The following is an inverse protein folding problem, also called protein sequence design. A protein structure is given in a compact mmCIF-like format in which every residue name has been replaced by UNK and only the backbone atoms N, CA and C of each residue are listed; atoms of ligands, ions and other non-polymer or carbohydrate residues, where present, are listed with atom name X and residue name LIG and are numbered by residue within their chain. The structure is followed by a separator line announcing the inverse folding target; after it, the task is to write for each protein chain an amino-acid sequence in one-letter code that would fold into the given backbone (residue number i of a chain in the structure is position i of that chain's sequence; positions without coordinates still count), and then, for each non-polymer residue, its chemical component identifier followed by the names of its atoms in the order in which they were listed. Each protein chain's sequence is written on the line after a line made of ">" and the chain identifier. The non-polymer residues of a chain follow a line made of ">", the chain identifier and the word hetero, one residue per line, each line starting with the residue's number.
data_IF_943631905100
#
_entry.id   IF_943631905100
#
_cell.length_a   1.000
_cell.length_b   1.000
_cell.length_c   1.000
_cell.angle_alpha   90.00
_cell.angle_beta   90.00
_cell.angle_gamma   90.00
#
_symmetry.space_group_name_H-M   'P 1'
#
loop_
_entity.id
_entity.type
_entity.pdbx_description
1 polymer ?
#
# COMPACT_ATOMS: atom_id res chain seq x y z
N UNK A 1 -3.43 8.89 1.27
CA UNK A 1 -3.11 7.29 2.34
C UNK A 1 -2.82 6.20 2.00
N UNK A 2 -3.32 5.26 2.57
CA UNK A 2 -2.86 3.98 1.93
C UNK A 2 -3.46 3.34 0.38
N UNK A 3 -4.49 4.03 0.32
CA UNK A 3 -5.19 3.69 -1.25
C UNK A 3 -4.31 3.85 -2.28
N UNK A 4 -3.46 4.70 -2.63
CA UNK A 4 -2.79 5.31 -3.82
C UNK A 4 -1.81 3.77 -3.84
N UNK A 5 -0.86 4.17 -3.04
CA UNK A 5 0.23 3.02 -2.65
C UNK A 5 0.20 1.65 -2.77
N UNK A 6 -0.57 1.35 -2.18
CA UNK A 6 -1.04 -0.43 -2.53
C UNK A 6 -0.98 -0.59 -4.39
N UNK A 7 -2.52 0.15 -4.55
CA UNK A 7 -2.80 0.00 -6.11
C UNK A 7 -1.68 0.67 -6.76
N UNK A 8 -0.93 1.19 -6.86
CA UNK A 8 0.15 1.78 -7.59
C UNK A 8 1.30 0.55 -7.62
N UNK A 9 1.29 -0.11 -6.33
CA UNK A 9 2.82 -0.98 -6.50
C UNK A 9 2.53 -2.00 -6.95
N UNK A 10 0.90 -2.43 -6.85
CA UNK A 10 0.47 -3.41 -7.69
C UNK A 10 0.04 -2.99 -9.11
N UNK A 11 -0.12 -2.12 -9.61
CA UNK A 11 0.12 -1.51 -11.05
C UNK A 11 1.47 -1.99 -11.73
N UNK A 12 2.28 -1.23 -10.95
CA UNK A 12 3.91 -1.63 -11.10
C UNK A 12 4.24 -2.84 -11.43
N UNK A 13 4.06 -3.88 -10.56
CA UNK A 13 3.89 -5.49 -10.88
C UNK A 13 3.08 -6.11 -12.12
N UNK A 14 2.35 -5.27 -12.24
CA UNK A 14 0.99 -6.07 -13.35
C UNK A 14 0.69 -7.41 -12.68
N UNK A 15 0.41 -7.19 -11.37
CA UNK A 15 -0.50 -8.23 -10.81
C UNK A 15 -2.06 -7.86 -10.71
N UNK A 16 -3.00 -8.75 -10.99
CA UNK A 16 -4.40 -8.73 -10.22
C UNK A 16 -4.29 -8.79 -8.66
N UNK A 17 -5.61 -8.03 -8.39
CA UNK A 17 -5.95 -8.04 -6.66
C UNK A 17 -5.55 -9.13 -6.03
N UNK A 18 -6.35 -10.95 -6.67
CA UNK A 18 -6.15 -11.62 -6.36
C UNK A 18 -4.61 -12.37 -5.75
N UNK A 19 -3.64 -12.12 -7.11
CA UNK A 19 -2.36 -12.66 -7.16
C UNK A 19 -1.44 -11.88 -5.70
N UNK A 20 -1.69 -10.25 -5.83
CA UNK A 20 -0.99 -9.29 -5.14
C UNK A 20 -1.72 -9.91 -3.57
N UNK A 21 -3.09 -10.17 -3.62
CA UNK A 21 -3.39 -10.42 -1.96
C UNK A 21 -2.73 -11.87 -1.26
N UNK A 22 -2.51 -13.02 -2.46
CA UNK A 22 -2.12 -13.76 -2.16
C UNK A 22 -0.30 -13.55 -1.91
N UNK A 23 0.30 -12.90 -2.64
CA UNK A 23 1.81 -12.41 -2.16
C UNK A 23 2.09 -11.89 -0.97
N UNK A 24 0.85 -10.73 -0.67
CA UNK A 24 0.62 -10.29 0.94
C UNK A 24 -0.12 -11.37 1.74
N UNK A 25 -0.34 -12.35 1.68
CA UNK A 25 -0.84 -13.42 2.47
C UNK A 25 -2.20 -12.74 2.88
N UNK A 26 -2.89 -11.98 2.62
CA UNK A 26 -3.98 -11.23 2.76
C UNK A 26 -5.74 -12.11 1.79
N UNK A 27 -6.47 -11.48 2.38
CA UNK A 27 -7.74 -11.95 1.64
C UNK A 27 -7.87 -10.80 0.45
N UNK A 28 -7.99 -11.24 -0.67
CA UNK A 28 -8.66 -10.38 -1.57
C UNK A 28 -9.77 -9.07 -1.38
N UNK A 29 -10.35 -9.75 -0.88
CA UNK A 29 -11.59 -8.56 -0.06
C UNK A 29 -10.42 -7.61 0.42
N UNK A 30 -10.03 -8.31 1.54
CA UNK A 30 -9.30 -6.63 2.60
C UNK A 30 -8.46 -5.74 1.54
N UNK A 31 -7.38 -6.50 0.69
CA UNK A 31 -7.16 -5.53 -0.37
C UNK A 31 -7.58 -4.92 -0.98
N UNK A 32 -8.92 -5.28 -1.47
CA UNK A 32 -9.73 -4.14 -2.12
C UNK A 32 -9.96 -2.99 -0.87
N UNK A 33 -10.74 -3.39 0.29
CA UNK A 33 -11.01 -2.86 0.61
C UNK A 33 -9.86 -1.45 1.06
N UNK A 34 -8.65 -2.26 1.59
CA UNK A 34 -7.49 -1.16 1.66
C UNK A 34 -7.24 -0.57 0.21
N UNK A 35 -7.42 -1.49 -1.20
CA UNK A 35 -7.16 0.02 -2.10
C UNK A 35 -8.48 1.06 -2.42
N UNK A 36 -8.98 0.60 -1.63
CA UNK A 36 -10.41 2.14 -1.98
C UNK A 36 -10.80 2.40 -1.00
N UNK A 37 -9.44 2.57 0.14
CA UNK A 37 -9.53 3.12 1.81
C UNK A 37 -11.12 2.78 2.72
N UNK A 38 -11.45 1.59 2.55
CA UNK A 38 -12.69 1.56 3.10
C UNK A 38 -12.07 0.83 4.53
N UNK A 39 -11.00 0.36 4.45
CA UNK A 39 -10.02 -0.04 5.85
C UNK A 39 -8.77 0.40 5.84
N UNK A 40 -8.63 0.42 7.23
CA UNK A 40 -6.85 0.99 7.76
C UNK A 40 -6.55 -0.04 8.35
N UNK A 41 -5.32 -0.92 7.90
CA UNK A 41 -4.54 -1.73 8.90
C UNK A 41 -3.99 -1.41 10.48
N UNK A 42 -3.94 -2.48 10.85
CA UNK A 42 -3.30 -2.14 12.46
C UNK A 42 -1.71 -1.78 12.43
N UNK A 43 -1.28 -1.12 13.20
CA UNK A 43 0.12 -1.37 13.65
C UNK A 43 0.84 -2.42 12.88
N UNK A 44 0.93 -3.46 13.41
CA UNK A 44 0.83 -4.58 13.52
C UNK A 44 1.28 -5.20 12.01
N UNK A 45 -0.15 -5.40 11.24
CA UNK A 45 -0.49 -5.47 10.04
C UNK A 45 0.31 -4.16 8.83
N UNK A 46 0.40 -3.15 9.35
CA UNK A 46 1.48 -2.78 8.92
C UNK A 46 2.56 -3.10 8.57
N UNK A 47 3.18 -3.04 9.56
CA UNK A 47 4.67 -4.11 9.54
C UNK A 47 4.60 -5.07 8.92
N UNK A 48 3.82 -6.07 8.74
CA UNK A 48 3.75 -6.99 8.13
C UNK A 48 3.68 -6.79 6.55
N UNK A 49 2.96 -6.07 6.23
CA UNK A 49 2.76 -5.65 4.85
C UNK A 49 4.29 -4.81 4.24
N UNK A 50 4.74 -3.70 5.09
CA UNK A 50 5.85 -3.27 5.08
C UNK A 50 7.11 -4.07 4.80
N UNK A 51 7.41 -5.32 5.44
CA UNK A 51 8.64 -6.41 5.62
C UNK A 51 7.71 -7.13 4.23
N UNK A 52 6.59 -7.79 3.82
CA UNK A 52 6.56 -8.14 2.76
C UNK A 52 6.78 -7.67 1.24
N UNK A 53 6.35 -6.19 1.59
CA UNK A 53 6.69 -5.23 0.02
C UNK A 53 8.24 -4.77 0.01
N UNK A 54 9.16 -5.05 1.24
CA UNK A 54 10.33 -4.61 1.30
C UNK A 54 9.79 -3.37 1.06
N UNK A 55 8.99 -2.09 1.53
CA UNK A 55 8.81 -0.98 1.45
C UNK A 55 8.19 -0.10 2.76
N UNK A 56 9.33 0.60 3.63
CA UNK A 56 8.92 1.24 5.09
C UNK A 56 7.68 1.74 4.95
N UNK A 57 7.13 1.59 6.02
CA UNK A 57 5.41 2.00 6.53
C UNK A 57 5.15 3.29 6.34
N UNK A 58 6.38 4.27 6.66
CA UNK A 58 5.82 5.65 5.96
C UNK A 58 5.77 5.64 4.90
N UNK A 59 6.06 5.26 3.62
CA UNK A 59 6.00 4.93 2.25
C UNK A 59 4.18 4.84 2.13
N UNK A 60 3.70 3.04 3.06
CA UNK A 60 2.86 3.07 2.76
C UNK A 60 1.68 3.89 3.24
N UNK A 61 1.99 4.61 4.39
CA UNK A 61 0.63 5.65 4.93
C UNK A 61 0.61 6.61 4.24
N UNK A 62 1.79 7.51 3.60
CA UNK A 62 2.36 8.91 3.61
C UNK A 62 0.67 9.50 3.15
N UNK A 63 0.60 10.66 4.30
CA UNK A 63 -0.17 11.46 4.65
C UNK A 63 -0.12 12.28 3.43
N UNK A 64 -1.04 13.33 2.68
CA UNK A 64 -1.17 14.27 1.64
C UNK A 64 -0.76 15.43 2.69
N UNK A 65 0.47 15.77 3.21
CA UNK A 65 1.20 16.86 3.53
C UNK A 65 2.46 16.56 3.14
N UNK A 66 3.32 16.01 2.53
CA UNK A 66 4.40 16.82 1.39
C UNK A 66 3.74 16.35 -0.04
N UNK A 67 3.10 17.76 -0.18
CA UNK A 67 3.21 18.66 -1.64
C UNK A 67 3.86 19.95 -1.04
N UNK A 68 5.39 19.78 -0.88
CA UNK A 68 6.22 20.46 -0.48
C UNK A 68 7.66 20.23 -1.04
N UNK A 69 8.38 20.21 -2.67
CA UNK A 69 9.58 20.46 -3.00
C UNK A 69 10.28 19.38 -3.36
N UNK A 70 9.57 18.91 -4.72
CA UNK A 70 10.83 18.77 -5.84
C UNK A 70 10.90 19.78 -6.52
N UNK A 71 11.19 21.48 -6.53
CA UNK A 71 11.98 22.44 -7.44
C UNK A 71 13.39 22.13 -7.17
N UNK A 72 13.69 21.43 -8.04
CA UNK A 72 15.71 21.10 -8.53
C UNK A 72 15.61 20.63 -9.92
N UNK A 73 15.36 21.50 -11.09
CA UNK A 73 16.38 21.32 -11.69
C UNK A 73 15.84 22.72 -12.54
#
# INVERSE_FOLDING_TARGET
>A
MLKLNLKQIRKRKRLTQSQFAEMLGISQNYLCELENGKSFPSGDKLEQLSLKLNIPVSKLIKNNLDESNEIIA
#
